data_IF_052823150702
#
_entry.id   IF_052823150702
#
_cell.length_a   1.000
_cell.length_b   1.000
_cell.length_c   1.000
_cell.angle_alpha   90.00
_cell.angle_beta   90.00
_cell.angle_gamma   90.00
#
_symmetry.space_group_name_H-M   'P 1'
#
loop_
_entity.id
_entity.type
_entity.pdbx_description
1 polymer ?
#
# COMPACT_ATOMS: atom_id res chain seq x y z
N UNK A 1 3.99 -25.64 6.87
CA UNK A 1 4.16 -26.14 7.75
C UNK A 1 2.29 -25.72 8.23
N UNK A 2 1.55 -26.74 8.98
CA UNK A 2 0.13 -26.13 9.38
C UNK A 2 0.41 -25.67 10.39
N UNK A 3 -0.14 -24.00 10.43
CA UNK A 3 -0.54 -23.23 11.55
C UNK A 3 -1.44 -24.67 12.07
N UNK A 4 -1.61 -25.15 13.67
CA UNK A 4 -2.35 -25.90 14.57
C UNK A 4 -3.04 -24.49 15.00
N UNK A 5 -4.07 -24.88 15.22
CA UNK A 5 -5.32 -23.67 15.95
C UNK A 5 -4.65 -23.40 17.15
N UNK A 6 -4.23 -21.69 17.53
CA UNK A 6 -3.51 -21.33 18.51
C UNK A 6 -3.63 -19.75 18.59
N UNK A 7 -2.96 -19.41 19.34
CA UNK A 7 -2.77 -18.01 19.43
C UNK A 7 -1.65 -17.91 19.08
N UNK A 8 -1.00 -16.85 18.07
CA UNK A 8 0.24 -16.16 17.46
C UNK A 8 0.84 -14.90 18.54
N UNK A 9 1.56 -14.70 19.40
CA UNK A 9 2.55 -13.78 20.01
C UNK A 9 3.23 -12.97 19.16
N UNK A 10 3.09 -11.51 19.27
CA UNK A 10 3.79 -10.40 18.75
C UNK A 10 3.85 -9.21 19.66
N UNK A 11 4.86 -8.93 19.34
CA UNK A 11 5.06 -7.51 19.84
C UNK A 11 3.94 -6.63 18.61
N UNK A 12 4.07 -6.28 17.51
CA UNK A 12 3.65 -5.87 16.30
C UNK A 12 2.76 -6.66 15.36
N UNK A 13 1.80 -6.32 15.08
CA UNK A 13 0.44 -6.94 14.05
C UNK A 13 0.34 -6.04 12.97
N UNK A 14 1.05 -6.20 12.20
CA UNK A 14 0.50 -5.64 10.78
C UNK A 14 -0.55 -6.83 9.78
N UNK A 15 -1.82 -5.66 10.31
CA UNK A 15 -3.08 -6.08 8.99
C UNK A 15 -2.93 -5.81 7.34
N UNK A 16 -2.54 -6.86 6.67
CA UNK A 16 -2.59 -5.89 5.12
C UNK A 16 -1.13 -5.95 4.76
N UNK A 17 -0.53 -6.74 3.80
CA UNK A 17 0.80 -6.56 3.25
C UNK A 17 0.80 -6.31 2.01
N UNK A 18 0.27 -5.15 1.70
CA UNK A 18 0.07 -4.10 0.37
C UNK A 18 1.25 -2.99 1.07
N UNK A 19 0.99 -1.87 -0.23
CA UNK A 19 2.47 -1.08 -0.52
C UNK A 19 2.44 -0.38 1.34
N UNK A 20 2.22 -0.20 2.30
CA UNK A 20 2.24 0.26 3.24
C UNK A 20 2.93 -0.94 4.26
N UNK A 21 2.17 -1.97 4.14
CA UNK A 21 2.28 -3.50 5.15
C UNK A 21 3.24 -3.81 4.72
N UNK A 22 3.59 -3.58 3.75
CA UNK A 22 5.55 -4.59 3.11
C UNK A 22 5.98 -3.41 3.86
N UNK A 23 6.44 -2.48 4.19
CA UNK A 23 7.24 -1.48 4.42
C UNK A 23 7.27 -1.09 6.06
N UNK A 24 5.89 -1.69 6.74
CA UNK A 24 5.69 -1.19 8.19
C UNK A 24 6.37 -2.94 8.50
N UNK A 25 6.08 -4.07 8.33
CA UNK A 25 6.71 -5.34 8.61
C UNK A 25 8.44 -5.30 8.21
N UNK A 26 8.47 -5.12 7.54
CA UNK A 26 10.13 -4.96 6.79
C UNK A 26 11.29 -3.76 7.87
N UNK A 27 10.38 -2.82 7.64
CA UNK A 27 10.96 -1.50 9.02
C UNK A 27 11.74 -2.20 10.43
N UNK A 28 10.00 -2.37 11.03
CA UNK A 28 10.05 -2.82 12.49
C UNK A 28 10.64 -4.27 12.21
N UNK A 29 11.03 -5.06 11.77
CA UNK A 29 12.09 -6.36 11.89
C UNK A 29 13.01 -5.96 11.71
N UNK A 30 13.06 -4.45 11.62
CA UNK A 30 14.59 -4.53 11.22
C UNK A 30 15.35 -4.09 12.97
N UNK A 31 14.36 -4.26 13.59
CA UNK A 31 15.19 -4.35 15.32
C UNK A 31 14.71 -5.63 15.59
N UNK A 32 15.69 -6.31 15.83
CA UNK A 32 15.92 -7.84 16.64
C UNK A 32 15.17 -8.33 17.16
N UNK A 33 15.07 -7.27 18.45
CA UNK A 33 13.79 -7.72 19.83
C UNK A 33 12.61 -7.46 19.35
N UNK A 34 12.03 -7.18 18.53
CA UNK A 34 10.91 -6.93 18.06
C UNK A 34 10.26 -7.74 16.61
N UNK A 35 9.01 -8.97 17.91
CA UNK A 35 8.62 -9.80 17.13
C UNK A 35 7.38 -9.52 16.01
N UNK A 36 7.43 -9.66 15.08
CA UNK A 36 6.24 -8.33 13.78
C UNK A 36 5.78 -10.13 12.87
N UNK A 37 4.20 -10.33 13.39
CA UNK A 37 3.15 -10.69 12.54
C UNK A 37 2.72 -9.85 11.63
N UNK A 38 2.82 -10.42 10.32
CA UNK A 38 2.04 -9.79 9.08
C UNK A 38 1.36 -10.64 8.55
N UNK A 39 -0.16 -10.22 8.46
CA UNK A 39 -1.07 -11.24 7.73
C UNK A 39 -1.63 -10.15 6.12
N UNK A 40 -2.02 -10.90 5.62
CA UNK A 40 -2.17 -10.58 4.33
C UNK A 40 -3.34 -11.88 3.62
N UNK A 41 -4.70 -11.10 3.32
CA UNK A 41 -5.48 -12.03 2.70
C UNK A 41 -5.54 -13.16 1.36
N UNK A 42 -4.92 -12.15 1.11
CA UNK A 42 -3.94 -12.71 -0.52
C UNK A 42 -2.98 -13.96 -0.49
N UNK A 43 -2.41 -14.27 -1.78
CA UNK A 43 -1.23 -15.47 -1.61
C UNK A 43 -0.12 -14.85 -1.56
N UNK A 44 1.03 -15.90 -2.22
CA UNK A 44 2.06 -15.31 -2.35
C UNK A 44 2.02 -14.58 -3.93
N UNK A 45 3.49 -13.85 -4.21
CA UNK A 45 3.14 -13.16 -5.63
C UNK A 45 3.97 -13.67 -6.99
N UNK A 46 3.26 -15.03 -6.66
CA UNK A 46 4.08 -16.26 -7.83
C UNK A 46 3.41 -16.03 -9.38
N UNK A 47 2.70 -15.45 -8.95
CA UNK A 47 2.19 -15.04 -10.51
C UNK A 47 3.18 -14.62 -11.20
N UNK A 48 3.34 -14.87 -12.59
CA UNK A 48 4.24 -13.90 -14.00
C UNK A 48 3.79 -13.01 -14.25
N UNK A 49 2.50 -12.76 -14.12
CA UNK A 49 2.07 -11.38 -14.67
C UNK A 49 2.34 -10.36 -13.89
N UNK A 50 2.25 -10.62 -12.52
CA UNK A 50 2.32 -9.42 -11.54
C UNK A 50 4.26 -8.61 -12.07
N UNK A 51 4.81 -9.64 -12.20
CA UNK A 51 6.59 -9.32 -11.90
C UNK A 51 6.88 -8.51 -13.98
N UNK A 52 5.69 -9.10 -14.70
CA UNK A 52 6.65 -8.55 -15.87
C UNK A 52 5.41 -7.02 -16.56
N UNK A 53 6.28 -5.74 -16.36
CA UNK A 53 5.47 -4.55 -16.74
C UNK A 53 4.50 -4.69 -17.22
N UNK A 54 4.10 -5.44 -18.75
CA UNK A 54 3.04 -5.46 -19.73
C UNK A 54 2.03 -5.93 -18.90
N UNK A 55 2.26 -6.84 -17.93
CA UNK A 55 1.45 -8.01 -17.61
C UNK A 55 0.58 -7.59 -16.49
N UNK A 56 0.04 -6.12 -15.69
CA UNK A 56 -0.52 -5.46 -15.52
C UNK A 56 -2.13 -5.52 -15.79
N UNK A 57 -2.22 -5.24 -17.02
CA UNK A 57 -3.49 -5.75 -18.35
C UNK A 57 -4.13 -7.32 -17.72
N UNK A 58 -3.12 -8.32 -17.36
CA UNK A 58 -3.69 -9.33 -16.63
C UNK A 58 -4.00 -9.31 -15.65
N UNK A 59 -3.32 -8.95 -14.79
CA UNK A 59 -3.79 -8.74 -13.56
C UNK A 59 -4.95 -7.73 -12.78
N UNK A 60 -5.09 -6.89 -13.90
CA UNK A 60 -5.94 -5.77 -13.63
C UNK A 60 -7.54 -6.50 -13.02
N UNK A 61 -7.94 -7.57 -13.43
CA UNK A 61 -9.59 -8.11 -13.69
C UNK A 61 -9.53 -9.69 -12.65
N UNK A 62 -8.11 -9.78 -12.22
CA UNK A 62 -7.59 -11.49 -12.32
C UNK A 62 -8.14 -12.04 -10.57
N UNK A 63 -8.98 -12.45 -10.40
CA UNK A 63 -9.56 -12.46 -9.11
C UNK A 63 -8.66 -13.72 -8.04
N UNK A 64 -7.47 -14.25 -8.45
CA UNK A 64 -6.41 -14.88 -8.13
C UNK A 64 -5.88 -14.20 -7.30
N UNK A 65 -5.45 -12.53 -7.78
CA UNK A 65 -4.59 -11.46 -6.91
C UNK A 65 -5.62 -10.04 -7.06
N UNK A 66 -6.67 -10.36 -6.81
CA UNK A 66 -7.36 -9.03 -6.95
C UNK A 66 -8.58 -8.82 -6.11
N UNK A 67 -9.07 -8.32 -5.19
CA UNK A 67 -9.75 -8.19 -5.06
C UNK A 67 -11.26 -7.95 -5.87
N UNK A 68 -11.42 -7.22 -6.64
CA UNK A 68 -12.38 -6.89 -7.94
C UNK A 68 -13.60 -6.60 -7.24
N UNK A 69 -13.59 -5.39 -6.78
CA UNK A 69 -14.37 -4.66 -5.90
C UNK A 69 -15.21 -3.97 -7.00
N UNK A 70 -16.58 -3.19 -6.54
CA UNK A 70 -17.34 -2.61 -7.61
C UNK A 70 -17.73 -1.60 -7.03
N UNK A 71 -18.23 0.01 -7.49
CA UNK A 71 -19.00 0.99 -6.64
C UNK A 71 -20.41 0.53 -6.66
N UNK A 72 -21.13 1.22 -5.91
CA UNK A 72 -22.92 0.82 -6.21
C UNK A 72 -22.71 2.02 -7.67
N UNK A 73 -23.76 2.00 -8.18
CA UNK A 73 -24.31 3.01 -9.26
C UNK A 73 -23.92 4.37 -8.51
N UNK A 74 -23.63 5.22 -9.46
CA UNK A 74 -23.69 6.45 -9.13
C UNK A 74 -24.02 7.37 -10.64
N UNK A 75 -25.16 8.30 -10.05
CA UNK A 75 -25.78 9.63 -10.73
C UNK A 75 -24.90 10.31 -11.64
N UNK A 76 -23.82 10.42 -10.91
CA UNK A 76 -22.68 11.29 -11.20
C UNK A 76 -21.58 10.49 -12.54
N UNK A 77 -21.56 9.58 -12.74
CA UNK A 77 -21.64 8.86 -13.46
C UNK A 77 -22.16 7.89 -14.51
N UNK A 78 -23.76 8.48 -14.26
CA UNK A 78 -24.39 7.78 -15.48
C UNK A 78 -25.35 6.72 -15.05
N UNK A 79 -25.43 6.37 -13.48
CA UNK A 79 -25.96 5.35 -12.90
C UNK A 79 -25.00 3.68 -13.31
N UNK A 80 -23.55 3.93 -13.56
CA UNK A 80 -22.92 2.70 -13.57
C UNK A 80 -22.31 2.97 -12.21
N UNK A 81 -21.77 1.38 -12.24
CA UNK A 81 -20.67 0.79 -11.63
C UNK A 81 -19.53 0.93 -11.92
N UNK A 82 -18.53 1.61 -10.96
CA UNK A 82 -17.26 1.50 -11.54
C UNK A 82 -15.99 0.31 -11.12
N UNK A 83 -15.76 -0.08 -11.64
CA UNK A 83 -14.54 -1.47 -11.30
C UNK A 83 -13.33 -0.54 -10.42
N UNK A 84 -13.25 -1.67 -9.21
CA UNK A 84 -11.88 -0.86 -8.60
C UNK A 84 -11.05 -1.75 -8.33
N UNK A 85 -10.07 -2.04 -9.29
CA UNK A 85 -8.97 -3.00 -8.88
C UNK A 85 -8.08 -2.70 -7.77
N UNK A 86 -7.95 -3.64 -6.36
CA UNK A 86 -7.17 -3.59 -5.45
C UNK A 86 -6.39 -5.16 -4.66
N UNK A 87 -4.87 -4.79 -5.19
CA UNK A 87 -4.13 -6.17 -5.12
C UNK A 87 -4.97 -6.96 -3.56
N UNK A 88 -5.04 -8.44 -3.93
CA UNK A 88 -4.95 -9.21 -3.05
C UNK A 88 -4.02 -10.60 -2.89
N UNK A 89 -2.87 -9.90 -2.62
CA UNK A 89 -1.93 -11.00 -2.83
C UNK A 89 -0.49 -10.11 -1.89
N UNK A 90 0.30 -10.80 -1.95
CA UNK A 90 1.91 -9.98 -1.43
C UNK A 90 2.01 -8.81 -2.55
N UNK A 91 2.38 -7.81 -1.77
CA UNK A 91 2.87 -6.36 -2.23
C UNK A 91 1.46 -5.67 -2.23
N UNK A 92 0.13 -5.70 -2.81
CA UNK A 92 -1.12 -5.44 -2.86
C UNK A 92 -1.19 -5.06 -4.22
N UNK A 93 -1.50 -3.50 -4.39
CA UNK A 93 -2.07 -3.48 -5.10
C UNK A 93 -0.33 -2.08 -6.07
N UNK A 94 0.96 -2.86 -5.00
CA UNK A 94 1.65 -2.49 -6.01
C UNK A 94 2.48 -3.46 -6.63
N UNK A 95 1.66 -4.63 -6.68
CA UNK A 95 2.00 -6.09 -7.54
C UNK A 95 0.78 -5.84 -8.49
N UNK A 96 -0.13 -5.07 -8.78
CA UNK A 96 -0.80 -5.21 -10.07
C UNK A 96 -0.68 -3.81 -10.59
N UNK A 97 -0.28 -2.10 -9.92
CA UNK A 97 -0.64 -1.16 -10.63
C UNK A 97 0.54 -1.00 -12.39
N UNK A 98 0.06 0.17 -12.39
CA UNK A 98 1.44 0.62 -13.86
C UNK A 98 2.49 1.04 -13.31
N UNK A 99 2.94 1.12 -12.40
CA UNK A 99 4.34 1.40 -11.80
C UNK A 99 4.78 2.71 -11.47
N UNK A 100 4.23 3.55 -12.43
CA UNK A 100 4.40 4.50 -12.58
C UNK A 100 5.02 5.78 -11.14
N UNK A 101 6.07 6.06 -10.84
CA UNK A 101 6.67 6.61 -9.49
C UNK A 101 6.95 7.95 -9.23
N UNK A 102 5.51 8.59 -8.81
CA UNK A 102 5.04 9.98 -8.50
C UNK A 102 4.91 10.37 -7.22
N UNK A 103 5.22 11.12 -6.92
CA UNK A 103 4.92 11.61 -5.33
C UNK A 103 3.87 12.57 -4.73
N UNK A 104 4.03 13.28 -5.44
CA UNK A 104 2.72 14.44 -5.32
C UNK A 104 3.46 15.52 -4.93
N UNK A 105 2.62 16.80 -5.51
CA UNK A 105 3.11 17.92 -5.20
C UNK A 105 4.10 18.76 -4.00
N UNK A 106 3.92 19.41 -3.59
CA UNK A 106 4.66 19.77 -2.24
C UNK A 106 3.51 20.85 -1.71
N UNK A 107 2.73 21.23 -2.15
CA UNK A 107 1.81 21.61 -1.76
C UNK A 107 0.57 20.64 -1.54
N UNK A 108 0.76 19.12 -1.74
CA UNK A 108 -0.04 18.27 -0.95
C UNK A 108 -0.08 17.98 0.23
N UNK A 109 1.21 17.98 0.29
CA UNK A 109 1.71 17.76 2.15
C UNK A 109 2.10 18.73 3.03
N UNK A 110 1.93 19.81 1.99
CA UNK A 110 2.26 21.19 3.03
C UNK A 110 0.67 21.56 3.26
N UNK A 111 -0.54 21.08 3.10
CA UNK A 111 -1.85 21.17 3.04
C UNK A 111 -2.16 20.44 3.93
N UNK A 112 -1.67 18.90 4.19
CA UNK A 112 -1.72 17.77 5.23
C UNK A 112 -1.42 18.63 6.66
N UNK A 113 0.02 19.16 6.61
CA UNK A 113 0.54 20.32 7.70
C UNK A 113 -0.43 21.29 8.03
N UNK A 114 -0.84 22.19 7.20
CA UNK A 114 -1.90 23.07 7.64
C UNK A 114 -3.46 22.13 8.27
N UNK A 115 -3.91 21.23 7.66
CA UNK A 115 -4.83 20.43 8.12
C UNK A 115 -4.43 19.62 9.37
N UNK A 116 -3.47 20.16 10.50
CA UNK A 116 -2.81 19.47 11.15
C UNK A 116 -2.08 17.97 11.46
N UNK A 117 -1.67 17.31 10.17
CA UNK A 117 -0.91 16.55 10.47
C UNK A 117 0.56 17.10 10.69
N UNK A 118 0.99 17.80 11.64
CA UNK A 118 2.19 18.10 12.23
C UNK A 118 3.30 16.75 11.90
N UNK A 119 4.64 17.80 11.17
CA UNK A 119 5.29 16.72 10.52
C UNK A 119 5.30 15.73 9.15
N UNK A 120 3.84 16.51 8.72
CA UNK A 120 3.63 16.02 6.93
C UNK A 120 3.79 16.84 5.86
N UNK A 121 4.76 18.28 6.35
CA UNK A 121 4.86 18.88 5.27
C UNK A 121 6.04 18.27 4.50
N UNK A 122 5.88 18.56 2.85
CA UNK A 122 6.98 18.23 2.08
C UNK A 122 8.28 18.11 2.31
N UNK A 123 9.01 19.18 3.30
CA UNK A 123 10.25 19.15 3.72
C UNK A 123 10.41 18.17 4.65
N UNK A 124 9.00 17.64 5.48
CA UNK A 124 9.29 16.80 6.40
C UNK A 124 9.08 15.56 5.90
N UNK A 125 8.28 14.87 5.03
CA UNK A 125 8.20 13.59 4.36
C UNK A 125 9.23 13.29 3.12
N UNK A 126 10.20 14.33 2.54
CA UNK A 126 11.30 14.46 2.00
C UNK A 126 12.46 13.37 1.90
N UNK A 127 13.09 13.36 3.30
CA UNK A 127 13.86 12.23 3.86
C UNK A 127 13.43 10.58 3.69
N UNK A 128 12.21 10.61 3.85
CA UNK A 128 11.50 9.53 3.61
C UNK A 128 11.64 8.79 2.34
N UNK A 129 11.09 9.61 1.29
CA UNK A 129 10.95 9.52 -0.12
C UNK A 129 12.33 9.14 -0.83
N UNK A 130 13.55 9.97 -0.32
CA UNK A 130 14.82 9.59 -0.26
C UNK A 130 15.71 8.46 0.49
N UNK A 131 14.98 8.13 1.36
CA UNK A 131 14.91 6.83 2.08
C UNK A 131 14.35 5.49 1.91
N UNK A 132 13.44 5.62 0.64
CA UNK A 132 12.64 4.44 0.17
C UNK A 132 13.07 4.41 -1.45
N UNK A 133 13.59 4.87 -1.82
CA UNK A 133 13.96 5.30 -2.88
C UNK A 133 15.51 4.55 -3.59
N UNK A 134 15.97 3.64 -4.51
CA UNK A 134 17.27 3.95 -5.25
C UNK A 134 16.95 4.37 -6.72
N UNK A 135 17.23 5.71 -7.04
CA UNK A 135 17.67 6.49 -8.20
C UNK A 135 18.46 5.78 -8.42
N UNK A 136 18.27 5.07 -10.45
CA UNK A 136 19.01 4.44 -11.16
C UNK A 136 19.97 6.02 -11.55
N UNK A 137 19.59 6.74 -12.05
CA UNK A 137 20.11 8.30 -11.97
C UNK A 137 21.34 8.97 -11.20
N UNK A 138 21.25 8.48 -9.58
CA UNK A 138 22.47 9.07 -8.80
C UNK A 138 21.35 9.75 -7.67
N UNK A 139 21.75 9.79 -6.64
CA UNK A 139 21.40 10.79 -5.66
C UNK A 139 21.80 12.38 -6.14
N UNK A 140 20.96 13.17 -5.30
CA UNK A 140 21.36 14.35 -5.20
C UNK A 140 20.27 15.13 -3.97
N UNK A 141 19.93 16.34 -4.22
CA UNK A 141 18.90 17.11 -3.12
C UNK A 141 17.48 16.92 -3.08
N UNK A 142 17.19 15.58 -3.81
CA UNK A 142 15.52 15.64 -4.27
C UNK A 142 15.76 13.47 -4.22
N UNK A 143 16.68 13.26 -4.69
CA UNK A 143 16.63 11.85 -4.97
C UNK A 143 17.55 11.17 -3.80
N UNK A 144 17.23 9.90 -3.71
CA UNK A 144 17.73 9.09 -2.50
C UNK A 144 18.43 7.78 -3.08
N UNK A 145 19.49 7.45 -3.18
CA UNK A 145 20.19 5.54 -3.56
C UNK A 145 20.07 5.02 -2.52
N UNK A 146 20.18 3.54 -2.52
CA UNK A 146 20.38 2.51 -1.64
C UNK A 146 18.81 1.87 -1.52
N UNK A 147 17.58 2.99 -1.63
CA UNK A 147 16.51 2.36 -0.87
C UNK A 147 15.96 1.37 -1.69
N UNK A 148 14.85 0.75 -0.87
CA UNK A 148 14.52 -0.93 -1.52
C UNK A 148 14.03 -0.66 -2.78
N UNK A 149 12.77 0.34 -3.02
CA UNK A 149 12.19 0.22 -4.42
C UNK A 149 13.16 1.00 -5.39
N UNK A 150 13.99 0.31 -6.24
CA UNK A 150 14.25 0.57 -7.47
C UNK A 150 13.71 1.29 -8.78
N UNK A 151 14.05 2.74 -8.60
CA UNK A 151 13.06 3.92 -9.77
C UNK A 151 14.08 4.12 -10.75
N UNK A 152 13.38 3.92 -11.94
CA UNK A 152 14.06 3.85 -13.02
C UNK A 152 13.61 4.40 -14.43
N UNK A 153 14.11 4.91 -15.48
CA UNK A 153 13.45 5.16 -16.46
C UNK A 153 13.03 4.39 -17.59
N UNK A 154 11.91 4.59 -18.55
CA UNK A 154 11.47 3.36 -19.26
C UNK A 154 12.12 3.40 -20.45
N UNK A 155 13.36 2.39 -20.80
CA UNK A 155 14.05 2.45 -21.63
C UNK A 155 13.49 2.31 -23.06
N UNK A 156 12.47 1.95 -23.31
CA UNK A 156 11.84 2.35 -24.89
C UNK A 156 11.38 3.85 -24.79
N UNK A 157 11.78 4.40 -26.14
CA UNK A 157 11.04 6.11 -26.61
C UNK A 157 9.76 5.42 -27.22
N UNK A 158 8.83 5.41 -27.22
CA UNK A 158 7.75 5.18 -28.12
C UNK A 158 7.43 6.55 -28.97
N UNK A 159 7.12 6.54 -30.32
CA UNK A 159 7.25 7.17 -31.27
C UNK A 159 6.29 8.69 -30.99
N UNK A 160 4.74 7.98 -30.77
CA UNK A 160 3.94 8.26 -30.10
C UNK A 160 3.83 9.29 -28.64
N UNK A 161 4.81 8.70 -27.99
CA UNK A 161 5.37 9.43 -26.67
C UNK A 161 5.89 11.08 -26.78
N UNK A 162 6.75 10.74 -28.13
CA UNK A 162 7.56 11.80 -28.43
C UNK A 162 6.44 12.73 -29.40
N UNK A 163 5.73 11.97 -29.99
CA UNK A 163 4.75 13.13 -30.37
C UNK A 163 4.31 14.16 -29.61
N UNK A 164 3.63 13.10 -28.49
CA UNK A 164 2.78 14.35 -27.26
C UNK A 164 3.42 15.19 -26.80
N UNK A 165 5.05 14.76 -25.84
CA UNK A 165 5.67 15.57 -25.56
C UNK A 165 5.91 17.00 -26.84
N UNK A 166 6.22 16.66 -27.47
CA UNK A 166 6.33 18.08 -28.38
C UNK A 166 5.73 18.72 -28.76
N UNK A 167 3.99 17.94 -28.99
CA UNK A 167 3.02 18.81 -28.68
C UNK A 167 2.64 19.83 -27.54
N UNK A 168 2.96 19.27 -26.33
CA UNK A 168 2.90 19.74 -25.70
C UNK A 168 4.07 21.44 -25.16
N UNK A 169 4.82 20.93 -25.95
CA UNK A 169 6.16 22.05 -26.31
C UNK A 169 5.48 22.78 -27.10
N UNK A 170 5.30 22.38 -27.93
CA UNK A 170 4.28 23.36 -29.40
C UNK A 170 3.19 24.29 -28.96
N UNK A 171 2.53 23.67 -27.21
CA UNK A 171 1.53 24.63 -26.46
C UNK A 171 2.32 25.20 -26.00
N UNK A 172 3.73 25.43 -25.61
CA UNK A 172 4.47 26.33 -24.58
C UNK A 172 4.89 25.69 -22.63
N UNK A 173 4.53 24.17 -23.07
CA UNK A 173 4.40 23.60 -21.78
C UNK A 173 6.14 23.00 -21.88
N UNK A 174 6.82 23.46 -20.89
CA UNK A 174 8.33 22.90 -20.53
C UNK A 174 8.84 21.48 -20.23
N UNK A 175 9.50 20.96 -21.60
CA UNK A 175 9.82 19.58 -21.45
C UNK A 175 10.39 19.21 -19.69
N UNK A 176 9.77 18.57 -19.03
CA UNK A 176 10.21 18.22 -17.36
C UNK A 176 10.76 16.73 -17.63
N UNK A 177 11.78 16.41 -17.36
CA UNK A 177 12.62 15.23 -17.37
C UNK A 177 12.79 14.80 -15.50
N UNK A 178 12.09 15.43 -15.04
CA UNK A 178 11.97 14.68 -13.55
C UNK A 178 10.58 15.17 -12.59
N UNK A 179 9.40 14.44 -12.30
CA UNK A 179 8.32 15.20 -11.83
C UNK A 179 8.53 15.04 -10.26
N UNK A 180 9.87 14.32 -9.65
CA UNK A 180 10.02 14.72 -8.50
C UNK A 180 10.97 14.96 -7.71
N UNK A 181 11.37 16.27 -8.01
CA UNK A 181 12.52 17.11 -8.54
C UNK A 181 11.89 18.04 -7.87
N UNK A 182 12.70 19.55 -8.62
CA UNK A 182 12.10 20.84 -7.81
C UNK A 182 10.60 21.60 -8.34
N UNK A 183 10.21 20.48 -9.69
CA UNK A 183 8.79 21.44 -9.93
C UNK A 183 8.33 20.40 -11.05
N UNK A 184 6.90 20.13 -10.84
CA UNK A 184 6.40 18.99 -11.35
C UNK A 184 5.58 19.39 -12.61
N UNK A 185 5.71 20.88 -13.36
CA UNK A 185 5.07 21.38 -14.62
C UNK A 185 5.58 21.29 -15.43
N UNK A 186 4.92 20.70 -16.44
CA UNK A 186 5.80 20.01 -17.94
C UNK A 186 4.96 18.56 -18.34
N UNK A 187 5.83 18.78 -19.20
CA UNK A 187 5.53 17.21 -20.18
C UNK A 187 6.99 16.34 -20.25
N UNK A 188 6.73 15.07 -20.30
CA UNK A 188 7.66 14.59 -20.25
C UNK A 188 7.54 12.98 -19.81
N UNK A 189 9.01 12.04 -19.94
CA UNK A 189 8.72 10.26 -19.23
C UNK A 189 8.30 10.46 -17.82
N UNK A 190 7.52 9.66 -16.85
CA UNK A 190 8.06 9.16 -15.49
C UNK A 190 8.84 7.85 -15.54
N UNK A 191 9.23 7.73 -14.65
CA UNK A 191 10.40 6.79 -14.24
C UNK A 191 9.02 5.90 -13.81
N UNK A 192 9.32 4.31 -13.13
CA UNK A 192 8.68 3.35 -12.89
C UNK A 192 9.64 2.73 -11.56
N UNK A 193 8.85 2.33 -10.81
CA UNK A 193 9.22 1.00 -9.71
C UNK A 193 10.13 0.00 -10.46
N UNK A 194 10.94 -0.09 -11.41
CA UNK A 194 11.29 -1.37 -11.98
C UNK A 194 12.71 -1.45 -11.69
N UNK A 195 13.12 -2.46 -11.70
CA UNK A 195 14.83 -3.39 -11.59
C UNK A 195 14.77 -4.23 -12.41
N UNK A 196 15.77 -4.29 -13.61
CA UNK A 196 16.23 -5.30 -14.38
C UNK A 196 15.26 -5.66 -15.57
N UNK A 197 14.15 -4.70 -15.47
CA UNK A 197 12.92 -4.81 -17.04
C UNK A 197 11.92 -5.20 -15.93
N UNK A 198 11.64 -5.45 -14.25
CA UNK A 198 10.85 -6.55 -13.87
C UNK A 198 9.96 -5.47 -12.99
N UNK A 199 8.63 -5.55 -12.56
CA UNK A 199 8.44 -4.85 -11.76
C UNK A 199 9.19 -4.79 -10.34
N UNK A 200 9.50 -3.72 -9.39
CA UNK A 200 10.03 -3.54 -8.41
C UNK A 200 8.51 -3.24 -7.17
N UNK A 201 7.87 -4.26 -6.57
CA UNK A 201 6.90 -4.27 -5.92
C UNK A 201 7.17 -3.71 -4.38
N UNK A 202 6.58 -3.37 -3.57
CA UNK A 202 6.60 -3.31 -2.19
C UNK A 202 7.22 -4.96 -1.65
N UNK A 203 6.22 -5.98 -1.96
CA UNK A 203 6.70 -7.67 -1.63
C UNK A 203 8.50 -7.66 -2.33
N UNK A 204 8.68 -7.25 -3.60
CA UNK A 204 10.22 -7.46 -3.84
C UNK A 204 10.59 -6.84 -3.09
N UNK A 205 10.68 -5.39 -2.96
CA UNK A 205 11.93 -4.30 -2.74
C UNK A 205 12.06 -4.71 -1.45
N UNK A 206 10.51 -4.71 -0.33
CA UNK A 206 10.84 -4.63 1.33
C UNK A 206 10.79 -5.57 1.72
N UNK A 207 9.35 -6.58 1.35
CA UNK A 207 9.30 -8.04 2.14
C UNK A 207 10.29 -8.54 2.00
N UNK A 208 10.24 -9.22 0.97
CA UNK A 208 11.69 -10.44 0.42
C UNK A 208 12.82 -10.52 0.94
N UNK A 209 13.59 -9.20 0.91
CA UNK A 209 14.77 -8.63 1.95
C UNK A 209 14.68 -9.57 3.18
N UNK A 210 13.07 -9.01 4.24
CA UNK A 210 13.46 -8.98 5.23
C UNK A 210 12.88 -10.59 5.57
N UNK A 211 12.37 -11.53 4.80
CA UNK A 211 11.50 -12.54 5.38
C UNK A 211 12.52 -13.45 6.00
N UNK A 212 13.96 -13.09 5.23
CA UNK A 212 15.40 -14.04 6.09
C UNK A 212 15.52 -13.99 7.53
N UNK A 213 14.46 -12.83 8.09
CA UNK A 213 14.79 -12.42 9.68
C UNK A 213 14.10 -13.54 10.46
N UNK A 214 14.79 -14.52 11.52
CA UNK A 214 13.61 -15.04 12.59
C UNK A 214 12.66 -14.09 13.06
N UNK A 215 12.41 -12.82 12.98
CA UNK A 215 11.99 -12.33 14.21
C UNK A 215 10.27 -11.95 13.08
N UNK A 216 10.19 -11.86 11.93
CA UNK A 216 9.57 -11.43 11.24
C UNK A 216 8.41 -13.30 10.84
N UNK A 217 7.27 -13.08 10.74
CA UNK A 217 6.38 -14.02 10.36
C UNK A 217 5.44 -13.60 9.50
N UNK A 218 5.31 -13.79 8.30
CA UNK A 218 4.25 -13.62 6.95
C UNK A 218 3.00 -14.40 6.85
N UNK A 219 2.04 -14.60 7.12
CA UNK A 219 1.33 -15.23 7.17
C UNK A 219 -0.11 -14.85 6.12
N UNK A 220 0.18 -15.47 4.75
CA UNK A 220 -0.25 -15.63 3.89
C UNK A 220 -1.63 -16.32 3.43
N UNK A 221 -2.70 -16.18 2.82
CA UNK A 221 -4.38 -16.55 2.82
C UNK A 221 -4.63 -16.05 4.44
N UNK A 222 -4.36 -15.09 4.98
CA UNK A 222 -5.24 -15.08 6.07
C UNK A 222 -5.57 -13.42 6.30
N UNK A 223 -7.34 -13.65 6.27
CA UNK A 223 -8.17 -12.83 6.42
C UNK A 223 -7.91 -12.16 7.60
N UNK A 224 -7.82 -10.92 8.15
CA UNK A 224 -8.38 -10.30 9.10
C UNK A 224 -10.16 -9.90 9.22
N UNK A 225 -10.60 -10.96 10.49
CA UNK A 225 -12.08 -10.77 10.92
C UNK A 225 -12.55 -9.42 11.97
N UNK A 226 -11.67 -9.50 12.40
CA UNK A 226 -11.44 -7.84 13.76
C UNK A 226 -10.34 -7.96 14.59
N UNK A 227 -10.48 -6.38 15.03
CA UNK A 227 -9.70 -6.42 16.09
C UNK A 227 -9.93 -6.77 17.47
N UNK A 228 -9.23 -7.07 18.78
CA UNK A 228 -9.34 -7.99 19.61
C UNK A 228 -8.94 -6.63 20.69
N UNK A 229 -10.19 -6.21 21.61
CA UNK A 229 -9.97 -5.38 22.67
C UNK A 229 -9.29 -5.65 24.06
N UNK A 230 -9.03 -5.09 24.56
CA UNK A 230 -9.18 -4.82 26.22
C UNK A 230 -9.39 -3.30 26.62
N UNK A 231 -10.64 -3.36 27.24
CA UNK A 231 -11.16 -2.19 27.20
C UNK A 231 -11.48 -1.00 25.54
N UNK A 232 -10.43 -0.57 25.76
CA UNK A 232 -10.12 0.69 24.55
C UNK A 232 -8.84 0.13 24.10
N UNK A 233 -7.75 -0.67 24.46
CA UNK A 233 -6.89 -0.95 24.17
C UNK A 233 -6.52 -2.29 22.98
N UNK A 234 -5.84 -1.97 21.63
CA UNK A 234 -5.75 -2.77 20.33
C UNK A 234 -5.08 -4.15 21.21
N UNK A 235 -5.29 -5.43 21.37
CA UNK A 235 -4.63 -6.36 21.92
C UNK A 235 -4.53 -7.09 21.31
N UNK A 236 -5.00 -7.33 20.25
CA UNK A 236 -4.57 -8.31 18.87
C UNK A 236 -5.55 -8.41 17.38
N UNK A 237 -5.57 -9.04 16.89
CA UNK A 237 -6.75 -9.31 15.52
C UNK A 237 -6.78 -11.10 15.60
N UNK A 238 -8.23 -11.18 15.10
CA UNK A 238 -8.75 -12.68 15.18
C UNK A 238 -8.92 -12.54 13.28
N UNK A 239 -8.42 -13.98 13.05
CA UNK A 239 -8.16 -14.20 11.85
C UNK A 239 -8.57 -15.10 11.23
N UNK A 240 -9.20 -15.41 9.91
CA UNK A 240 -9.78 -16.67 9.22
C UNK A 240 -8.09 -16.96 8.21
N UNK A 241 -7.62 -18.55 8.32
CA UNK A 241 -7.08 -19.03 7.12
C UNK A 241 -7.55 -20.61 7.39
N UNK A 242 -7.48 -20.90 6.19
CA UNK A 242 -7.68 -22.12 5.55
C UNK A 242 -9.10 -22.42 6.22
N UNK A 243 -10.15 -21.97 6.41
CA UNK A 243 -11.00 -22.16 7.20
C UNK A 243 -11.23 -21.91 8.33
N UNK A 244 -9.95 -22.22 9.34
CA UNK A 244 -10.15 -21.99 11.07
C UNK A 244 -9.74 -21.25 11.21
N UNK A 245 -10.45 -20.43 12.35
CA UNK A 245 -10.38 -18.95 12.82
C UNK A 245 -9.32 -18.89 14.16
N UNK A 246 -8.24 -18.15 14.02
CA UNK A 246 -7.26 -17.96 14.57
C UNK A 246 -7.54 -16.51 15.78
N UNK A 247 -6.17 -16.29 16.41
CA UNK A 247 -6.38 -14.85 16.92
C UNK A 247 -4.57 -14.51 17.22
N UNK A 248 -4.03 -13.55 16.65
CA UNK A 248 -2.72 -13.17 16.97
C UNK A 248 -3.15 -11.82 17.92
N UNK A 249 -2.00 -12.42 18.85
CA UNK A 249 -2.00 -11.10 20.16
C UNK A 249 -0.59 -9.91 19.94
N UNK A 250 -0.85 -8.88 20.05
CA UNK A 250 0.06 -7.82 19.92
C UNK A 250 0.30 -7.53 21.38
N UNK A 251 1.66 -7.25 21.85
CA UNK A 251 2.07 -6.67 22.69
C UNK A 251 2.07 -4.91 23.30
N UNK A 252 2.32 -4.71 21.69
CA UNK A 252 2.18 -3.18 21.59
C UNK A 252 1.55 -2.58 20.76
N UNK A 253 1.47 -2.95 19.62
CA UNK A 253 0.43 -1.77 18.28
C UNK A 253 -0.42 -3.43 17.34
N UNK A 254 -1.31 -2.96 17.20
CA UNK A 254 -1.97 -3.13 15.99
C UNK A 254 -1.77 -2.16 14.45
N UNK A 255 -1.34 -2.37 13.35
CA UNK A 255 -1.33 -1.33 12.44
C UNK A 255 -1.77 -2.07 11.27
N UNK A 256 -2.65 -1.09 11.12
CA UNK A 256 -4.03 -1.70 9.81
C UNK A 256 -3.10 -0.81 8.10
N UNK A 257 -3.18 -1.55 7.80
CA UNK A 257 -2.57 -1.25 6.11
C UNK A 257 -3.21 -2.24 4.93
N UNK A 258 -4.38 -2.50 5.37
CA UNK A 258 -5.63 -2.96 4.40
C UNK A 258 -5.70 -2.05 3.16
N UNK A 259 -5.08 -0.68 3.40
CA UNK A 259 -5.57 0.06 2.33
C UNK A 259 -7.02 0.78 2.25
N UNK A 260 -7.40 2.03 1.33
CA UNK A 260 -8.54 2.63 1.56
C UNK A 260 -9.64 2.14 1.41
N UNK A 261 -9.68 1.12 1.47
CA UNK A 261 -11.82 0.14 1.34
C UNK A 261 -11.57 -0.46 2.60
N UNK A 262 -10.28 -1.87 3.03
CA UNK A 262 -10.24 -3.10 4.18
C UNK A 262 -10.22 -2.16 5.41
N UNK A 263 -8.89 -1.09 5.48
CA UNK A 263 -9.04 -0.75 6.67
C UNK A 263 -10.32 0.01 7.70
N UNK A 264 -10.55 1.42 6.81
CA UNK A 264 -11.83 1.44 7.29
C UNK A 264 -12.86 0.25 8.01
N UNK A 265 -13.45 -0.27 6.46
CA UNK A 265 -14.09 -1.67 6.90
C UNK A 265 -13.55 -2.39 7.83
N UNK A 266 -12.66 -2.93 8.49
CA UNK A 266 -12.21 -3.70 9.59
C UNK A 266 -11.89 -2.82 10.34
N UNK A 267 -12.03 -1.80 10.99
CA UNK A 267 -12.52 -1.37 11.71
C UNK A 267 -14.07 -0.46 12.10
N UNK A 268 -14.87 -0.97 11.14
CA UNK A 268 -16.57 -0.64 11.10
C UNK A 268 -16.35 -2.39 11.66
N UNK A 269 -16.22 -3.26 11.45
CA UNK A 269 -16.31 -4.66 11.59
C UNK A 269 -15.78 -4.91 13.24
N UNK A 270 -14.87 -3.91 13.94
CA UNK A 270 -14.44 -3.66 15.15
C UNK A 270 -15.11 -2.74 16.29
N UNK A 271 -15.72 -2.57 15.66
CA UNK A 271 -16.89 -1.72 16.69
C UNK A 271 -16.26 0.06 16.56
N UNK A 272 -15.39 0.07 15.16
CA UNK A 272 -15.13 1.32 15.63
C UNK A 272 -15.24 2.51 14.30
N UNK A 273 -16.30 3.49 14.51
CA UNK A 273 -17.08 3.74 13.45
C UNK A 273 -17.89 4.75 13.97
N UNK A 274 -18.89 5.14 12.90
CA UNK A 274 -20.46 6.16 13.24
C UNK A 274 -21.36 5.46 14.23
N UNK A 275 -21.32 5.65 15.53
CA UNK A 275 -22.59 5.01 16.21
C UNK A 275 -23.48 4.23 15.70
N UNK A 276 -24.25 5.23 15.18
CA UNK A 276 -25.98 4.93 14.49
C UNK A 276 -25.51 3.88 13.60
N UNK A 277 -24.75 3.89 12.45
CA UNK A 277 -24.34 2.67 12.05
C UNK A 277 -23.38 1.79 12.13
N UNK A 278 -23.11 1.64 13.15
CA UNK A 278 -22.65 0.26 13.79
C UNK A 278 -24.00 -0.17 14.69
N UNK A 279 -25.01 0.42 15.09
CA UNK A 279 -25.71 0.21 15.60
C UNK A 279 -27.14 -0.61 14.79
N UNK A 280 -26.97 0.54 13.65
CA UNK A 280 -27.54 -0.47 12.56
C UNK A 280 -27.42 -1.88 12.31
N UNK A 281 -26.20 -1.91 11.60
CA UNK A 281 -25.76 -3.32 11.69
C UNK A 281 -25.70 -4.27 13.18
N UNK A 282 -26.22 -4.14 14.17
CA UNK A 282 -26.39 -4.92 15.45
C UNK A 282 -24.65 -4.92 15.66
N UNK A 283 -23.50 -3.80 15.65
CA UNK A 283 -22.34 -3.91 16.15
C UNK A 283 -22.14 -3.59 16.93
N UNK A 284 -21.19 -4.28 18.38
CA UNK A 284 -21.07 -3.62 19.46
C UNK A 284 -20.10 -2.13 19.57
N UNK A 285 -20.54 -1.20 19.81
CA UNK A 285 -19.77 -0.11 19.74
C UNK A 285 -18.31 0.04 20.67
N UNK A 286 -17.32 -0.02 20.46
CA UNK A 286 -16.09 0.22 21.14
C UNK A 286 -15.56 1.93 20.96
N UNK A 287 -15.45 2.21 19.77
CA UNK A 287 -15.85 3.97 20.06
C UNK A 287 -16.42 4.51 18.60
N UNK A 288 -17.23 5.49 18.94
CA UNK A 288 -18.02 6.48 18.00
C UNK A 288 -16.42 7.35 17.25
N UNK A 289 -16.47 7.27 15.88
CA UNK A 289 -15.44 7.94 15.22
C UNK A 289 -16.20 7.80 13.73
N UNK A 290 -16.56 9.23 14.23
CA UNK A 290 -17.65 9.67 12.75
C UNK A 290 -16.89 9.11 11.02
N UNK A 291 -15.58 9.84 11.40
CA UNK A 291 -15.12 9.92 10.13
C UNK A 291 -14.58 8.66 9.76
N UNK A 292 -15.00 7.48 10.14
CA UNK A 292 -14.30 6.09 9.36
C UNK A 292 -15.31 5.69 8.16
N UNK A 293 -14.87 5.71 7.13
CA UNK A 293 -15.83 5.46 6.21
C UNK A 293 -15.72 6.78 5.18
N UNK A 294 -15.49 7.68 5.32
CA UNK A 294 -16.21 9.12 5.07
C UNK A 294 -14.62 9.62 4.41
N UNK A 295 -14.87 10.16 3.74
CA UNK A 295 -13.33 11.33 3.28
C UNK A 295 -13.68 13.12 3.65
#
# INVERSE_FOLDING_TARGET
>A
MAIQQGTVDADFIVVGAGSAGCVMAARLSEDPSARVVLLEAGGDDFNRWIHIPLGFGKTFADPLVNWCYETEPDPGAGGRKIFWPRGKVLGGSSSINGMVYIRGQHEDFDLWRQMGCTGWSAQDVLPYFRRSEHQTRGADQWHGTGGPLVVSDVPDKHPICEAFIRAGNDLGFPTNSDFNGATQEGVGYHQTTTRNGKRCSTAVGYLKPATIRPNLRVITGAMADRIVFDGRRAVGVAYRHDGLHFTARARREVILCGGAINSPQLLLLSGIGPQQHLTDLGAPVVHDLPGVGQA
#
